data_IF_329251982472
#
_entry.id   IF_329251982472
#
_cell.length_a   1.000
_cell.length_b   1.000
_cell.length_c   1.000
_cell.angle_alpha   90.00
_cell.angle_beta   90.00
_cell.angle_gamma   90.00
#
_symmetry.space_group_name_H-M   'P 1'
#
loop_
_entity.id
_entity.type
_entity.pdbx_description
1 polymer ?
#
# COMPACT_ATOMS: atom_id res chain seq x y z
N UNK A 1 -4.38 10.94 -10.72
CA UNK A 1 -4.11 10.06 -11.64
C UNK A 1 -5.38 9.46 -11.92
N UNK A 2 -5.22 9.43 -13.49
CA UNK A 2 -6.60 8.25 -14.17
C UNK A 2 -6.53 8.53 -15.65
N UNK A 3 -4.76 8.03 -15.47
CA UNK A 3 -3.92 8.03 -16.62
C UNK A 3 -4.57 7.42 -18.08
N UNK A 4 -5.58 6.04 -17.19
CA UNK A 4 -5.76 5.00 -18.67
C UNK A 4 -7.35 5.62 -18.76
N UNK A 5 -7.86 6.29 -17.99
CA UNK A 5 -9.66 7.15 -18.26
C UNK A 5 -10.75 5.98 -18.49
N UNK A 6 -10.14 4.96 -17.53
CA UNK A 6 -11.39 3.81 -17.76
C UNK A 6 -12.72 3.75 -17.02
N UNK A 7 -12.60 4.88 -15.93
CA UNK A 7 -14.25 5.48 -15.14
C UNK A 7 -14.10 6.84 -15.53
N UNK A 8 -14.80 7.42 -14.79
CA UNK A 8 -15.00 8.82 -14.91
C UNK A 8 -14.50 9.19 -13.64
N UNK A 9 -13.89 10.62 -13.27
CA UNK A 9 -12.87 10.77 -12.20
C UNK A 9 -13.23 11.12 -11.01
N UNK A 10 -14.99 11.01 -10.57
CA UNK A 10 -15.75 11.06 -9.35
C UNK A 10 -16.02 9.55 -8.99
N UNK A 11 -15.55 8.29 -10.08
CA UNK A 11 -15.69 7.05 -9.47
C UNK A 11 -14.13 7.05 -8.78
N UNK A 12 -13.57 7.58 -8.79
CA UNK A 12 -12.26 7.18 -8.04
C UNK A 12 -12.10 7.53 -6.42
N UNK A 13 -11.22 6.45 -5.63
CA UNK A 13 -11.13 6.72 -4.17
C UNK A 13 -10.17 7.52 -4.07
N UNK A 14 -10.69 8.68 -2.79
CA UNK A 14 -9.80 10.03 -2.34
C UNK A 14 -8.75 8.90 -1.20
N UNK A 15 -7.58 9.56 -1.65
CA UNK A 15 -6.33 9.03 -1.17
C UNK A 15 -5.34 9.86 -0.79
N UNK A 16 -4.17 10.10 0.48
CA UNK A 16 -3.11 10.83 0.83
C UNK A 16 -2.06 10.95 -0.92
N UNK A 17 -2.13 9.99 -1.76
CA UNK A 17 -1.42 10.09 -2.78
C UNK A 17 -2.62 10.18 -3.92
N UNK A 18 -2.27 11.23 -5.45
CA UNK A 18 -2.94 11.01 -6.23
C UNK A 18 -2.63 10.13 -7.27
N UNK A 19 -2.02 9.44 -6.95
CA UNK A 19 -1.46 7.54 -7.48
C UNK A 19 -2.74 6.97 -6.70
N UNK A 20 -3.07 7.13 -5.95
CA UNK A 20 -3.77 6.27 -4.54
C UNK A 20 -4.72 4.83 -5.61
N UNK A 21 -5.26 4.73 -6.84
CA UNK A 21 -5.94 4.59 -7.41
C UNK A 21 -5.62 3.61 -8.75
N UNK A 22 -3.86 3.87 -8.80
CA UNK A 22 -2.75 3.37 -10.21
C UNK A 22 -3.51 1.99 -10.10
N UNK A 23 -3.03 0.68 -8.96
CA UNK A 23 -3.63 -0.42 -9.19
C UNK A 23 -4.06 -0.98 -8.05
N UNK A 24 -4.62 -2.24 -8.12
CA UNK A 24 -5.66 -3.29 -6.97
C UNK A 24 -5.24 -3.31 -5.96
N UNK A 25 -3.51 -3.17 -5.57
CA UNK A 25 -2.68 -3.93 -4.20
C UNK A 25 -2.65 -2.59 -3.97
N UNK A 26 -1.94 -1.18 -4.39
CA UNK A 26 -1.94 0.39 -3.81
C UNK A 26 -3.25 0.35 -3.61
N UNK A 27 -4.30 0.11 -4.20
CA UNK A 27 -5.54 1.21 -3.59
C UNK A 27 -6.25 0.00 -2.19
N UNK A 28 -5.84 -1.66 -2.34
CA UNK A 28 -6.09 -2.06 -0.69
C UNK A 28 -5.20 -1.55 -0.02
N UNK A 29 -4.07 -1.42 -0.09
CA UNK A 29 -2.99 -1.24 0.88
C UNK A 29 -3.54 0.54 1.62
N UNK A 30 -3.92 1.30 0.37
CA UNK A 30 -5.01 2.66 0.97
C UNK A 30 -5.75 2.51 1.72
N UNK A 31 -6.47 1.54 1.28
CA UNK A 31 -8.03 1.31 1.96
C UNK A 31 -7.40 0.43 3.64
N UNK A 32 -6.88 0.00 3.91
CA UNK A 32 -5.96 -0.88 4.67
C UNK A 32 -5.97 0.33 5.66
N UNK A 33 -4.77 0.89 5.46
CA UNK A 33 -3.91 1.97 6.15
C UNK A 33 -5.29 3.25 6.95
N UNK A 34 -6.43 3.53 5.72
CA UNK A 34 -7.44 4.24 6.64
C UNK A 34 -8.41 3.89 7.18
N UNK A 35 -8.82 2.38 7.01
CA UNK A 35 -9.08 1.47 8.15
C UNK A 35 -8.58 1.38 9.38
N UNK A 36 -7.16 0.88 9.44
CA UNK A 36 -6.50 0.80 10.62
C UNK A 36 -6.43 2.29 11.45
N UNK A 37 -6.21 3.99 10.80
CA UNK A 37 -6.51 4.75 11.60
C UNK A 37 -8.32 5.09 12.01
N UNK A 38 -9.18 4.63 11.31
CA UNK A 38 -10.47 4.81 12.08
C UNK A 38 -10.46 3.70 13.00
N UNK A 39 -9.96 2.45 13.18
CA UNK A 39 -9.90 1.16 14.46
C UNK A 39 -9.02 2.48 15.60
N UNK A 40 -8.29 2.48 15.13
CA UNK A 40 -7.12 3.52 16.13
C UNK A 40 -8.12 4.53 16.85
N UNK A 41 -8.81 5.84 16.04
CA UNK A 41 -9.31 6.78 16.53
C UNK A 41 -10.17 6.17 17.18
N UNK A 42 -11.46 4.84 17.20
CA UNK A 42 -12.32 4.33 17.41
C UNK A 42 -12.22 4.07 19.17
N UNK A 43 -10.68 3.19 19.07
CA UNK A 43 -10.50 2.96 20.36
C UNK A 43 -9.54 3.84 21.19
N UNK A 44 -9.00 5.13 20.49
CA UNK A 44 -9.05 6.39 21.72
C UNK A 44 -9.87 6.61 21.93
N UNK A 45 -10.81 7.06 21.55
CA UNK A 45 -12.23 7.56 21.96
C UNK A 45 -12.68 6.66 23.31
N UNK A 46 -12.96 5.43 22.79
CA UNK A 46 -13.13 4.34 24.53
C UNK A 46 -12.38 4.91 25.84
N UNK A 47 -10.90 4.84 25.28
CA UNK A 47 -9.64 5.02 26.48
C UNK A 47 -9.82 6.50 26.91
N UNK A 48 -10.02 7.63 25.86
CA UNK A 48 -9.76 8.95 25.77
C UNK A 48 -11.03 9.90 25.47
N UNK A 49 -12.24 9.89 26.49
CA UNK A 49 -13.57 10.27 25.92
C UNK A 49 -13.14 11.58 26.50
N UNK A 50 -12.42 12.74 26.99
CA UNK A 50 -12.27 13.72 26.82
C UNK A 50 -11.40 14.77 26.08
N UNK A 51 -11.00 13.58 25.06
CA UNK A 51 -10.20 13.91 23.62
C UNK A 51 -11.22 14.84 23.01
N UNK A 52 -10.66 15.81 21.90
CA UNK A 52 -11.59 16.18 20.57
C UNK A 52 -11.15 15.48 19.64
N UNK A 53 -11.65 15.96 18.37
CA UNK A 53 -11.56 15.32 17.02
C UNK A 53 -10.44 15.18 16.64
N UNK A 54 -9.98 16.55 16.99
CA UNK A 54 -8.18 16.73 16.18
C UNK A 54 -7.50 15.89 16.90
N UNK A 55 -7.35 16.01 18.48
CA UNK A 55 -6.49 15.09 19.43
C UNK A 55 -6.64 13.46 18.92
N UNK A 56 -7.83 12.98 18.70
CA UNK A 56 -8.27 11.61 18.65
C UNK A 56 -7.57 11.13 17.00
N UNK A 57 -7.72 12.28 15.87
CA UNK A 57 -7.19 12.33 14.56
C UNK A 57 -5.79 12.12 14.75
N UNK A 58 -4.92 13.10 15.13
CA UNK A 58 -3.63 13.13 15.44
C UNK A 58 -2.87 12.08 16.01
N UNK A 59 -3.20 11.89 17.23
CA UNK A 59 -2.99 10.44 18.12
C UNK A 59 -3.29 8.69 17.14
N UNK A 60 -4.29 9.21 16.50
CA UNK A 60 -4.48 7.06 15.77
C UNK A 60 -3.75 7.91 13.89
N UNK A 61 -3.34 9.04 13.34
CA UNK A 61 -2.57 9.57 12.81
C UNK A 61 -0.70 9.14 13.14
N UNK A 62 -0.42 9.30 14.34
CA UNK A 62 1.17 9.02 14.89
C UNK A 62 1.16 7.82 15.11
N UNK A 63 0.03 6.73 15.52
CA UNK A 63 0.33 5.41 15.64
C UNK A 63 0.86 4.97 14.09
N UNK A 64 -0.63 5.39 13.32
CA UNK A 64 -0.78 4.24 11.89
C UNK A 64 1.05 4.95 11.11
N UNK A 65 0.85 5.61 11.26
CA UNK A 65 2.68 6.34 10.75
C UNK A 65 3.85 5.16 10.93
N UNK A 66 3.58 5.06 12.67
CA UNK A 66 4.94 4.25 13.07
C UNK A 66 4.52 3.04 12.87
N UNK A 67 3.34 2.47 12.60
CA UNK A 67 3.69 1.22 12.20
C UNK A 67 3.92 0.73 10.37
N UNK A 68 3.43 1.80 9.71
CA UNK A 68 3.96 2.01 8.63
C UNK A 68 5.79 2.01 8.34
N UNK A 69 6.39 2.79 9.48
CA UNK A 69 7.86 2.84 9.22
C UNK A 69 8.47 1.68 10.05
N UNK A 70 7.39 1.30 11.18
CA UNK A 70 8.13 -0.17 11.33
C UNK A 70 8.28 -1.26 10.53
N UNK A 71 7.03 -1.48 9.88
CA UNK A 71 7.50 -2.31 8.39
C UNK A 71 8.42 -2.15 7.25
N UNK A 72 8.49 -1.05 7.05
CA UNK A 72 8.90 -0.48 5.83
C UNK A 72 10.55 -0.87 6.33
N UNK A 73 11.35 -0.02 7.43
CA UNK A 73 12.43 -0.44 8.04
C UNK A 73 13.08 -1.58 8.53
N UNK A 74 11.90 -2.08 9.07
CA UNK A 74 12.18 -3.59 10.20
C UNK A 74 11.54 -5.25 9.72
N UNK A 75 11.17 -5.18 8.74
CA UNK A 75 10.79 -6.19 7.83
C UNK A 75 10.84 -6.07 6.25
N UNK A 76 10.31 -4.99 5.89
CA UNK A 76 10.78 -4.59 4.21
C UNK A 76 12.03 -4.52 3.81
N UNK A 77 12.78 -3.36 4.40
CA UNK A 77 14.33 -3.69 3.99
C UNK A 77 15.23 -4.65 4.17
N UNK A 78 15.28 -5.05 5.30
CA UNK A 78 16.06 -6.70 5.36
C UNK A 78 15.45 -7.64 4.51
N UNK A 79 14.57 -7.52 3.91
CA UNK A 79 13.91 -8.90 2.88
C UNK A 79 14.75 -8.04 1.30
N UNK A 80 15.71 -6.97 1.71
CA UNK A 80 16.13 -6.44 0.39
C UNK A 80 17.43 -7.00 0.24
N UNK A 81 18.11 -8.03 1.70
CA UNK A 81 19.32 -8.23 2.07
C UNK A 81 20.01 -7.01 2.65
N UNK A 82 19.40 -6.12 3.38
CA UNK A 82 20.10 -4.75 3.97
C UNK A 82 19.37 -4.44 5.43
N UNK A 83 21.07 -4.66 5.90
CA UNK A 83 21.23 -4.84 7.25
C UNK A 83 21.51 -3.44 8.02
N UNK A 84 20.09 -2.39 8.39
CA UNK A 84 20.39 -1.19 9.13
C UNK A 84 21.13 -0.94 10.66
N UNK A 85 21.89 -0.22 10.77
CA UNK A 85 22.39 -0.22 12.03
C UNK A 85 21.14 0.15 13.09
N UNK A 86 21.48 -0.16 14.19
CA UNK A 86 20.47 0.32 15.40
C UNK A 86 20.67 1.89 15.22
N UNK A 87 19.24 2.13 15.70
CA UNK A 87 19.00 3.51 15.45
C UNK A 87 19.61 4.25 16.57
N UNK A 88 20.42 4.73 16.51
CA UNK A 88 21.33 6.08 17.44
C UNK A 88 20.57 7.75 17.89
N UNK A 89 19.58 7.58 17.99
CA UNK A 89 18.55 9.09 17.64
C UNK A 89 18.62 9.88 16.89
N UNK A 90 17.66 10.77 16.69
CA UNK A 90 17.31 11.75 16.01
C UNK A 90 18.84 12.92 15.54
N UNK A 91 19.32 13.21 14.51
CA UNK A 91 20.40 13.94 14.03
C UNK A 91 19.49 15.22 13.44
N UNK A 92 19.85 16.13 13.74
CA UNK A 92 19.70 17.57 13.35
C UNK A 92 20.47 17.77 11.49
N UNK A 93 21.24 17.34 11.73
CA UNK A 93 22.31 17.17 10.18
C UNK A 93 22.42 16.40 9.62
N UNK A 94 21.46 15.53 9.62
CA UNK A 94 21.28 15.24 8.38
C UNK A 94 20.08 15.34 7.07
N UNK A 95 20.59 15.53 6.21
CA UNK A 95 19.74 15.41 5.27
C UNK A 95 18.80 14.70 4.85
N UNK A 96 17.10 14.73 5.06
CA UNK A 96 16.35 13.42 4.91
C UNK A 96 15.87 13.02 3.57
N UNK A 97 16.49 14.00 2.26
CA UNK A 97 15.82 14.73 1.25
C UNK A 97 15.97 13.18 0.21
N UNK A 98 14.91 12.51 -0.41
CA UNK A 98 15.28 12.05 -1.66
C UNK A 98 16.14 12.14 -2.23
N UNK A 99 17.01 10.96 -2.72
CA UNK A 99 17.76 11.22 -3.90
C UNK A 99 17.70 10.94 -5.08
N UNK A 100 17.62 11.58 -5.83
CA UNK A 100 17.07 11.84 -7.31
C UNK A 100 17.64 10.12 -8.06
N UNK A 101 18.59 9.83 -7.54
CA UNK A 101 19.02 8.28 -8.43
C UNK A 101 17.83 7.29 -7.78
N UNK A 102 18.28 7.51 -6.51
CA UNK A 102 17.10 6.66 -5.76
C UNK A 102 15.78 6.61 -6.11
N UNK A 103 15.13 7.62 -6.68
CA UNK A 103 13.59 8.08 -6.66
C UNK A 103 13.50 7.43 -7.94
N UNK A 104 14.52 7.76 -9.08
CA UNK A 104 14.14 7.94 -10.61
C UNK A 104 14.77 6.37 -11.14
N UNK A 105 15.46 5.84 -10.87
CA UNK A 105 16.49 4.97 -11.05
C UNK A 105 16.05 3.66 -9.95
N UNK A 106 16.73 3.60 -8.82
CA UNK A 106 17.58 2.69 -7.71
C UNK A 106 15.93 2.08 -7.55
N UNK A 107 14.69 2.77 -7.31
CA UNK A 107 13.57 2.36 -6.31
C UNK A 107 12.58 1.98 -7.53
N UNK A 108 12.88 1.55 -8.48
CA UNK A 108 12.03 1.62 -9.61
C UNK A 108 12.64 0.16 -10.08
N UNK A 109 13.31 -0.57 -9.75
CA UNK A 109 13.39 -2.33 -9.82
C UNK A 109 12.20 -2.78 -9.61
N UNK A 110 11.52 -2.84 -9.12
CA UNK A 110 9.96 -2.94 -8.61
C UNK A 110 9.00 -3.39 -9.47
N UNK A 111 9.01 -2.32 -10.47
CA UNK A 111 8.39 -2.53 -11.46
C UNK A 111 8.84 -4.48 -12.76
N UNK A 112 10.15 -4.29 -12.48
CA UNK A 112 10.37 -5.59 -12.81
C UNK A 112 9.44 -7.20 -11.75
N UNK A 113 9.51 -6.73 -10.91
CA UNK A 113 8.77 -7.91 -10.07
C UNK A 113 7.48 -8.05 -9.94
N UNK A 114 6.71 -6.71 -10.69
CA UNK A 114 5.17 -6.77 -10.91
C UNK A 114 5.02 -7.57 -11.94
N UNK A 115 3.48 -8.72 -11.43
CA UNK A 115 3.22 -9.89 -12.70
C UNK A 115 1.77 -9.00 -12.98
N UNK A 116 1.52 -10.03 -13.96
CA UNK A 116 0.52 -9.13 -14.93
C UNK A 116 -0.72 -10.69 -14.44
N UNK A 117 -1.00 -11.13 -13.44
CA UNK A 117 -2.59 -11.65 -12.50
C UNK A 117 -2.06 -11.23 -11.29
N UNK A 118 -2.94 -10.83 -11.14
CA UNK A 118 -3.51 -10.08 -9.43
C UNK A 118 -4.41 -11.23 -8.89
N UNK A 119 -3.56 -12.20 -8.15
CA UNK A 119 -4.68 -13.45 -7.65
C UNK A 119 -5.58 -12.68 -6.75
N UNK A 120 -6.84 -12.85 -6.53
CA UNK A 120 -7.63 -12.52 -5.41
C UNK A 120 -8.40 -14.39 -4.98
N UNK A 121 -8.34 -14.48 -3.54
CA UNK A 121 -8.39 -15.29 -2.75
C UNK A 121 -9.39 -14.91 -1.87
N UNK A 122 -10.07 -16.05 -1.37
CA UNK A 122 -11.33 -16.18 -0.27
C UNK A 122 -10.54 -17.07 0.75
N UNK A 123 -11.51 -17.14 2.02
CA UNK A 123 -10.88 -17.66 3.21
C UNK A 123 -11.01 -18.69 3.03
N UNK A 124 -11.29 -19.49 2.20
CA UNK A 124 -10.71 -20.65 1.61
C UNK A 124 -9.20 -21.73 1.15
N UNK A 125 -9.15 -20.48 0.51
CA UNK A 125 -7.72 -20.49 -0.38
C UNK A 125 -8.02 -20.71 -1.52
N UNK A 126 -9.29 -20.48 -2.30
CA UNK A 126 -9.60 -20.72 -3.69
C UNK A 126 -9.71 -19.26 -4.38
N UNK A 127 -10.37 -19.51 -5.35
CA UNK A 127 -10.45 -18.26 -6.11
C UNK A 127 -11.75 -17.89 -6.05
N UNK A 128 -12.45 -16.27 -5.82
CA UNK A 128 -13.21 -16.12 -5.86
C UNK A 128 -14.08 -15.78 -7.26
N UNK A 129 -15.55 -15.36 -6.70
CA UNK A 129 -16.16 -15.54 -7.84
C UNK A 129 -16.20 -14.79 -8.98
N UNK A 130 -15.71 -13.56 -8.86
CA UNK A 130 -15.55 -12.34 -9.13
C UNK A 130 -13.80 -12.95 -10.30
N UNK A 131 -13.30 -13.87 -10.13
CA UNK A 131 -12.04 -14.27 -10.86
C UNK A 131 -10.61 -13.60 -10.21
N UNK A 132 -9.67 -14.10 -10.86
CA UNK A 132 -8.77 -13.54 -10.68
C UNK A 132 -8.34 -11.85 -11.65
N UNK A 133 -7.45 -10.44 -11.67
CA UNK A 133 -7.52 -9.72 -11.89
C UNK A 133 -6.31 -10.08 -13.31
N UNK A 134 -6.93 -9.43 -14.84
CA UNK A 134 -5.67 -8.76 -15.48
C UNK A 134 -5.08 -7.58 -14.76
N UNK A 135 -3.87 -7.21 -14.78
CA UNK A 135 -3.59 -5.71 -14.31
C UNK A 135 -3.45 -5.04 -15.55
N UNK A 136 -3.43 -5.25 -16.38
CA UNK A 136 -3.56 -4.43 -17.70
C UNK A 136 -4.66 -3.68 -17.69
N UNK A 137 -5.73 -4.59 -17.55
CA UNK A 137 -7.37 -3.68 -17.40
C UNK A 137 -7.74 -3.27 -16.15
N UNK A 138 -7.05 -3.28 -14.86
CA UNK A 138 -7.72 -3.00 -13.74
C UNK A 138 -7.03 -1.77 -13.35
N UNK A 139 -5.79 -1.03 -13.94
CA UNK A 139 -5.05 0.03 -14.27
C UNK A 139 -6.13 1.22 -13.62
N UNK A 140 -6.15 2.30 -12.90
CA UNK A 140 -7.05 3.22 -12.50
C UNK A 140 -8.67 2.50 -12.81
N UNK A 141 -8.95 1.58 -12.50
CA UNK A 141 -10.34 1.39 -12.51
C UNK A 141 -10.46 0.67 -10.83
N UNK A 142 -11.18 1.57 -9.71
CA UNK A 142 -11.10 1.36 -8.77
C UNK A 142 -12.57 0.13 -8.53
N UNK A 143 -13.74 -0.07 -9.56
CA UNK A 143 -14.93 -0.43 -9.78
C UNK A 143 -14.34 -2.09 -9.70
N UNK A 144 -13.34 -2.41 -10.89
CA UNK A 144 -13.04 -3.31 -11.06
C UNK A 144 -12.06 -3.98 -9.82
N UNK A 145 -11.25 -3.35 -9.78
CA UNK A 145 -10.07 -3.52 -8.26
C UNK A 145 -11.06 -4.06 -6.89
N UNK A 146 -11.78 -3.08 -6.77
CA UNK A 146 -12.19 -3.64 -5.29
C UNK A 146 -13.98 -4.55 -5.72
N UNK A 147 -14.08 -4.72 -6.89
CA UNK A 147 -14.95 -5.89 -6.81
C UNK A 147 -15.51 -7.06 -6.03
N UNK A 148 -14.36 -7.52 -5.51
CA UNK A 148 -14.64 -8.66 -4.55
C UNK A 148 -13.81 -7.69 -2.71
N UNK A 149 -13.99 -6.85 -2.76
CA UNK A 149 -13.38 -6.14 -1.90
C UNK A 149 -12.13 -5.87 -1.88
N UNK A 150 -11.30 -5.75 -0.71
CA UNK A 150 -9.49 -5.93 -0.64
C UNK A 150 -9.33 -7.22 -0.24
N UNK A 151 -9.93 -7.90 0.87
CA UNK A 151 -9.28 -8.95 1.53
C UNK A 151 -9.19 -9.74 0.68
N UNK A 152 -9.65 -10.27 -0.58
CA UNK A 152 -9.19 -11.28 -1.62
C UNK A 152 -7.75 -11.00 -2.31
N UNK A 153 -7.65 -10.11 -2.61
CA UNK A 153 -6.39 -8.87 -3.16
C UNK A 153 -5.34 -8.98 -2.09
N UNK A 154 -5.70 -9.02 -0.83
CA UNK A 154 -4.39 -8.81 -0.12
C UNK A 154 -4.03 -10.12 0.36
N UNK A 155 -4.85 -10.98 0.65
CA UNK A 155 -4.68 -12.88 0.66
C UNK A 155 -3.82 -13.32 -0.76
N UNK A 156 -4.30 -12.63 -1.97
CA UNK A 156 -3.49 -12.80 -3.05
C UNK A 156 -1.96 -12.77 -2.88
N UNK A 157 -1.43 -11.32 -2.70
CA UNK A 157 -0.57 -11.31 -2.06
C UNK A 157 0.35 -11.67 -1.26
N UNK A 158 -0.23 -12.34 -0.49
CA UNK A 158 0.61 -13.04 0.74
C UNK A 158 1.06 -14.69 0.12
N UNK A 159 0.04 -15.07 -1.07
CA UNK A 159 0.68 -16.41 -1.54
C UNK A 159 1.08 -16.93 -3.20
N UNK A 160 1.49 -15.04 -3.69
CA UNK A 160 1.76 -14.98 -5.33
C UNK A 160 3.07 -14.54 -4.87
N UNK A 161 4.15 -15.40 -5.32
CA UNK A 161 5.48 -14.95 -5.34
C UNK A 161 5.91 -13.80 -6.54
N UNK A 162 6.38 -13.14 -6.16
CA UNK A 162 6.46 -12.06 -7.41
C UNK A 162 7.68 -12.13 -8.77
N UNK A 163 7.33 -11.49 -9.33
CA UNK A 163 8.50 -11.39 -10.42
C UNK A 163 9.66 -11.80 -10.49
N UNK A 164 11.13 -12.00 -11.37
CA UNK A 164 12.20 -11.89 -10.66
C UNK A 164 13.00 -9.88 -10.94
N UNK A 165 13.80 -9.52 -10.00
CA UNK A 165 14.47 -8.80 -10.35
C UNK A 165 15.50 -8.65 -11.76
N UNK A 166 14.88 -8.32 -12.73
CA UNK A 166 15.67 -8.56 -14.21
C UNK A 166 15.45 -7.41 -15.27
N UNK A 167 15.94 -7.26 -16.63
CA UNK A 167 15.71 -6.35 -17.30
C UNK A 167 14.69 -6.36 -18.15
N UNK A 168 13.90 -7.25 -17.80
CA UNK A 168 12.20 -7.65 -18.46
C UNK A 168 11.34 -6.89 -17.54
N UNK A 169 10.47 -6.59 -18.37
CA UNK A 169 9.51 -6.49 -17.62
C UNK A 169 8.21 -7.63 -17.91
N UNK A 170 7.00 -7.51 -17.38
CA UNK A 170 5.54 -8.57 -17.78
C UNK A 170 5.55 -7.88 -18.95
N UNK A 171 4.31 -8.53 -19.68
CA UNK A 171 3.62 -8.34 -20.57
C UNK A 171 2.25 -7.80 -20.80
#
# INVERSE_FOLDING_TARGET
ANDANRVPHGSLRAAGDVRGNVDPPVLAFQTLFVREHNRLASELVRQHPAWDDEMLYQEARKWNIAYMQRVCFFEYVPTLGLSLPPYRGYNASVNPSIDVFFSTVSYRYGHSEITDIILRIDDEGNEVPQGHLLLSQAYFNPNLSLSAGIDPVIRGLTVRVQGFVEPRFSQ
#
